data_IF_500528137737
#
_entry.id   IF_500528137737
#
_cell.length_a   1.000
_cell.length_b   1.000
_cell.length_c   1.000
_cell.angle_alpha   90.00
_cell.angle_beta   90.00
_cell.angle_gamma   90.00
#
_symmetry.space_group_name_H-M   'P 1'
#
loop_
_entity.id
_entity.type
_entity.pdbx_description
1 polymer ?
#
# COMPACT_ATOMS: atom_id res chain seq x y z
N UNK A 1 -27.98 9.61 20.62
CA UNK A 1 -27.09 8.61 19.76
C UNK A 1 -27.89 8.14 18.84
N UNK A 2 -29.68 7.32 18.55
CA UNK A 2 -30.08 7.11 17.45
C UNK A 2 -29.98 7.81 16.35
N UNK A 3 -30.15 9.40 16.60
CA UNK A 3 -29.80 10.58 15.04
C UNK A 3 -28.15 10.16 14.61
N UNK A 4 -27.31 9.83 15.17
CA UNK A 4 -25.81 9.80 14.60
C UNK A 4 -26.19 8.33 14.12
N UNK A 5 -26.59 7.63 14.62
CA UNK A 5 -26.63 6.29 13.73
C UNK A 5 -27.37 5.94 12.73
N UNK A 6 -28.68 6.64 12.53
CA UNK A 6 -29.23 6.49 11.25
C UNK A 6 -29.02 7.18 10.38
N UNK A 7 -27.84 8.88 10.59
CA UNK A 7 -27.43 9.30 9.85
C UNK A 7 -25.99 8.81 9.21
N UNK A 8 -25.49 7.84 10.35
CA UNK A 8 -24.32 6.61 9.92
C UNK A 8 -24.68 5.51 8.77
N UNK A 9 -26.36 5.07 8.96
CA UNK A 9 -26.55 3.98 8.15
C UNK A 9 -27.16 4.97 6.83
N UNK A 10 -27.71 6.50 6.41
CA UNK A 10 -27.73 6.94 5.68
C UNK A 10 -26.27 7.01 4.74
N UNK A 11 -25.87 7.62 5.01
CA UNK A 11 -24.03 7.93 4.45
C UNK A 11 -24.00 6.22 3.47
N UNK A 12 -23.96 5.34 4.34
CA UNK A 12 -23.58 4.32 4.04
C UNK A 12 -24.50 3.27 3.08
N UNK A 13 -25.81 3.40 2.94
CA UNK A 13 -26.87 2.98 1.81
C UNK A 13 -26.49 4.17 0.45
N UNK A 14 -25.45 5.06 0.31
CA UNK A 14 -25.33 6.14 -0.88
C UNK A 14 -23.68 5.40 -1.31
N UNK A 15 -23.24 5.00 -0.88
CA UNK A 15 -21.97 4.72 -0.72
C UNK A 15 -21.98 3.71 -2.45
N UNK A 16 -21.68 4.68 -3.49
CA UNK A 16 -21.71 4.31 -5.10
C UNK A 16 -20.00 3.89 -6.16
N UNK A 17 -20.17 2.26 -5.99
CA UNK A 17 -18.86 1.94 -6.30
C UNK A 17 -18.70 2.27 -7.79
N UNK A 18 -17.46 2.85 -7.68
CA UNK A 18 -16.91 3.21 -8.99
C UNK A 18 -16.67 1.93 -10.26
N UNK A 19 -17.60 1.66 -11.17
CA UNK A 19 -17.53 1.16 -12.48
C UNK A 19 -16.04 0.30 -12.63
N UNK A 20 -15.57 -1.34 -12.75
CA UNK A 20 -14.25 -1.54 -12.72
C UNK A 20 -13.14 -1.15 -13.93
N UNK A 21 -14.02 -0.49 -15.26
CA UNK A 21 -13.96 0.06 -16.29
C UNK A 21 -13.31 1.74 -16.43
N UNK A 22 -13.74 2.43 -15.33
CA UNK A 22 -13.35 3.52 -14.84
C UNK A 22 -11.91 3.08 -14.05
N UNK A 23 -12.06 2.78 -13.23
CA UNK A 23 -11.12 2.48 -12.40
C UNK A 23 -9.89 1.72 -13.08
N UNK A 24 -9.72 0.96 -13.75
CA UNK A 24 -8.69 0.73 -15.09
C UNK A 24 -8.31 1.69 -15.59
N UNK A 25 -9.29 2.24 -16.25
CA UNK A 25 -8.87 3.51 -17.34
C UNK A 25 -8.09 4.60 -16.36
N UNK A 26 -8.52 4.81 -15.24
CA UNK A 26 -8.08 6.06 -14.45
C UNK A 26 -6.55 5.51 -13.97
N UNK A 27 -6.50 4.04 -13.40
CA UNK A 27 -5.13 3.71 -12.66
C UNK A 27 -3.91 3.70 -14.42
N UNK A 28 -4.47 3.13 -15.23
CA UNK A 28 -3.75 3.15 -16.70
C UNK A 28 -3.21 4.63 -16.90
N UNK A 29 -4.39 5.67 -17.08
CA UNK A 29 -3.49 6.62 -17.29
C UNK A 29 -2.76 7.42 -16.31
N UNK A 30 -3.00 7.45 -15.15
CA UNK A 30 -2.46 7.86 -13.76
C UNK A 30 -1.52 7.54 -13.48
N UNK A 31 -0.66 6.23 -13.86
CA UNK A 31 0.58 5.78 -13.59
C UNK A 31 1.16 5.50 -15.10
N UNK A 32 0.74 5.54 -16.17
CA UNK A 32 1.32 5.98 -17.00
C UNK A 32 1.95 7.05 -16.90
N UNK A 33 1.26 7.99 -16.74
CA UNK A 33 2.15 9.79 -16.80
C UNK A 33 2.86 9.91 -15.46
N UNK A 34 2.55 9.71 -13.98
CA UNK A 34 3.75 9.27 -13.36
C UNK A 34 4.84 8.68 -13.49
N UNK A 35 4.91 7.50 -14.29
CA UNK A 35 6.01 7.10 -14.80
C UNK A 35 6.93 7.65 -15.74
N UNK A 36 6.01 8.12 -16.85
CA UNK A 36 6.90 8.91 -17.40
C UNK A 36 7.44 9.95 -17.06
N UNK A 37 6.35 11.46 -16.17
CA UNK A 37 7.16 12.23 -15.25
C UNK A 37 8.54 11.54 -14.70
N UNK A 38 8.22 10.46 -13.35
CA UNK A 38 8.95 10.29 -13.08
C UNK A 38 10.63 9.97 -14.11
N UNK A 39 10.72 8.92 -14.48
CA UNK A 39 11.63 8.92 -15.32
C UNK A 39 12.64 9.92 -16.55
N UNK A 40 11.67 10.66 -16.94
CA UNK A 40 11.66 11.82 -17.93
C UNK A 40 12.66 12.31 -16.68
N UNK A 41 11.99 13.14 -15.60
CA UNK A 41 13.03 13.34 -14.45
C UNK A 41 14.11 12.97 -14.12
N UNK A 42 14.38 11.63 -14.00
CA UNK A 42 15.53 11.05 -13.46
C UNK A 42 16.46 11.38 -14.63
N UNK A 43 16.26 10.71 -15.85
CA UNK A 43 17.33 10.52 -16.54
C UNK A 43 17.57 12.01 -18.00
N UNK A 44 16.07 12.72 -17.43
CA UNK A 44 16.47 13.77 -18.35
C UNK A 44 16.00 13.22 -19.80
N UNK A 45 14.97 12.58 -19.87
CA UNK A 45 14.38 11.92 -21.07
C UNK A 45 13.50 13.01 -21.36
N UNK A 46 12.90 12.35 -22.79
CA UNK A 46 11.72 13.46 -23.20
C UNK A 46 10.42 12.26 -23.78
N UNK A 47 10.34 11.17 -22.82
CA UNK A 47 9.73 10.20 -23.34
C UNK A 47 8.02 10.25 -22.77
N UNK A 48 7.35 10.05 -24.28
CA UNK A 48 5.70 10.77 -24.05
C UNK A 48 5.04 9.28 -24.36
N UNK A 49 5.77 7.79 -24.78
CA UNK A 49 5.09 6.52 -24.66
C UNK A 49 5.78 5.52 -23.77
N UNK A 50 4.95 4.83 -23.27
CA UNK A 50 5.64 3.87 -22.61
C UNK A 50 6.59 2.58 -23.55
N UNK A 51 6.31 2.80 -25.15
CA UNK A 51 6.87 2.13 -25.97
C UNK A 51 8.37 3.14 -25.92
N UNK A 52 8.77 4.21 -25.85
CA UNK A 52 9.69 5.25 -26.09
C UNK A 52 10.53 4.74 -24.35
N UNK A 53 9.66 4.38 -23.42
CA UNK A 53 10.43 4.65 -22.33
C UNK A 53 11.42 2.97 -21.98
N UNK A 54 10.83 2.30 -22.47
CA UNK A 54 10.97 0.66 -23.32
C UNK A 54 12.49 0.92 -23.97
N UNK A 55 12.70 1.51 -25.27
CA UNK A 55 13.32 1.64 -26.18
C UNK A 55 15.08 2.12 -25.10
N UNK A 56 14.62 3.55 -24.35
CA UNK A 56 15.43 3.72 -23.48
C UNK A 56 16.24 2.83 -21.88
N UNK A 57 15.36 2.08 -21.49
CA UNK A 57 15.73 1.30 -20.10
C UNK A 57 16.46 0.77 -20.68
N UNK A 58 18.05 0.82 -19.98
CA UNK A 58 19.22 -0.19 -20.04
C UNK A 58 19.43 -0.70 -18.96
N UNK A 59 19.29 -0.21 -17.63
CA UNK A 59 19.43 -0.66 -16.45
C UNK A 59 18.17 -1.00 -15.64
N UNK A 60 17.96 -2.09 -15.82
CA UNK A 60 16.49 -2.92 -15.19
C UNK A 60 16.35 -3.11 -14.03
N UNK A 61 17.24 -2.83 -13.17
CA UNK A 61 17.37 -2.87 -11.66
C UNK A 61 16.93 -1.31 -11.20
N UNK A 62 17.61 -0.34 -11.52
CA UNK A 62 17.37 1.07 -11.53
C UNK A 62 15.81 1.51 -11.82
N UNK A 63 15.77 1.09 -12.75
CA UNK A 63 14.35 1.10 -13.46
C UNK A 63 12.96 0.43 -12.64
N UNK A 64 13.47 -0.72 -12.33
CA UNK A 64 12.56 -1.24 -10.96
C UNK A 64 12.63 -0.50 -9.70
N UNK A 65 13.28 0.23 -9.06
CA UNK A 65 13.65 0.82 -8.07
C UNK A 65 13.06 1.83 -8.25
N UNK A 66 13.07 2.81 -9.46
CA UNK A 66 12.20 3.94 -9.38
C UNK A 66 10.32 3.62 -9.68
N UNK A 67 10.27 2.53 -10.23
CA UNK A 67 8.95 2.27 -9.89
C UNK A 67 8.35 1.87 -8.72
N UNK A 68 9.31 0.84 -7.74
CA UNK A 68 8.92 0.90 -6.49
C UNK A 68 8.84 1.64 -5.37
N UNK A 69 9.59 2.91 -6.15
CA UNK A 69 9.87 4.05 -5.38
C UNK A 69 8.19 4.87 -5.39
N UNK A 70 7.61 4.66 -6.01
CA UNK A 70 6.11 5.15 -6.52
C UNK A 70 4.97 4.93 -5.00
N UNK A 71 4.49 5.94 -4.79
CA UNK A 71 3.56 6.13 -3.51
C UNK A 71 2.08 6.33 -4.24
N UNK A 72 1.28 5.51 -4.30
CA UNK A 72 0.15 5.41 -4.86
C UNK A 72 -1.17 5.26 -3.24
N UNK A 73 -1.91 6.59 -3.01
CA UNK A 73 -2.67 6.29 -2.37
C UNK A 73 -4.13 6.44 -2.31
N UNK A 74 -5.06 6.12 -1.92
CA UNK A 74 -6.43 6.32 -1.99
C UNK A 74 -6.95 6.63 -0.98
N UNK A 75 -7.58 8.14 -0.50
CA UNK A 75 -8.22 8.48 0.21
C UNK A 75 -9.37 8.25 1.10
N UNK A 76 -9.92 7.37 0.21
CA UNK A 76 -11.27 6.55 0.58
C UNK A 76 -11.51 5.10 -0.09
N UNK A 77 -11.05 4.08 0.51
CA UNK A 77 -10.15 3.16 -0.52
C UNK A 77 -11.39 1.96 -0.45
N UNK A 78 -12.37 2.38 0.09
CA UNK A 78 -13.24 1.21 0.52
C UNK A 78 -12.97 0.09 0.58
N UNK A 79 -13.36 -1.19 -0.58
CA UNK A 79 -12.93 -2.06 -0.60
C UNK A 79 -12.14 -2.88 -1.29
N UNK A 80 -10.99 -1.50 -1.79
CA UNK A 80 -10.01 -1.37 -2.22
C UNK A 80 -9.64 -1.85 -3.81
N UNK A 81 -10.51 -1.56 -4.76
CA UNK A 81 -11.35 -1.90 -5.93
C UNK A 81 -10.17 -1.05 -6.78
N UNK A 82 -9.49 0.57 -6.77
CA UNK A 82 -8.74 1.10 -7.10
C UNK A 82 -7.00 0.05 -6.96
N UNK A 83 -6.80 0.03 -5.62
CA UNK A 83 -5.69 -0.34 -5.69
C UNK A 83 -5.53 -1.78 -6.37
N UNK A 84 -6.62 -2.33 -6.56
CA UNK A 84 -6.30 -3.87 -7.06
C UNK A 84 -5.99 -3.49 -8.20
N UNK A 85 -7.00 -2.25 -8.95
CA UNK A 85 -6.41 -2.04 -10.74
C UNK A 85 -5.19 -1.59 -10.71
N UNK A 86 -4.70 -0.72 -9.76
CA UNK A 86 -3.65 0.03 -9.84
C UNK A 86 -2.48 -1.60 -9.77
N UNK A 87 -2.58 -2.46 -8.65
CA UNK A 87 -1.30 -3.52 -8.77
C UNK A 87 -1.62 -4.06 -10.27
N UNK A 88 -2.72 -4.71 -10.75
CA UNK A 88 -2.63 -4.85 -11.83
C UNK A 88 -1.71 -3.78 -13.44
N UNK A 89 -2.29 -3.01 -12.84
CA UNK A 89 -1.56 -2.21 -14.00
C UNK A 89 0.11 -1.94 -13.67
N UNK A 90 0.47 -1.76 -12.63
CA UNK A 90 1.99 -1.86 -12.39
C UNK A 90 2.93 -2.84 -12.69
N UNK A 91 2.11 -4.19 -12.43
CA UNK A 91 2.91 -5.31 -12.93
C UNK A 91 2.72 -5.47 -14.54
N UNK A 92 1.57 -4.72 -14.96
CA UNK A 92 1.63 -4.85 -16.60
C UNK A 92 2.56 -4.24 -17.21
N UNK A 93 3.00 -2.83 -16.39
CA UNK A 93 3.94 -1.72 -16.89
C UNK A 93 5.07 -2.10 -16.77
N UNK A 94 5.00 -2.97 -15.86
CA UNK A 94 6.77 -3.52 -15.74
C UNK A 94 7.17 -4.32 -16.78
N UNK A 95 5.87 -5.72 -17.14
CA UNK A 95 6.33 -6.46 -18.03
C UNK A 95 6.19 -5.69 -19.38
N UNK A 96 4.90 -4.42 -19.58
CA UNK A 96 5.76 -3.93 -21.02
C UNK A 96 6.89 -2.93 -21.43
N UNK A 97 7.32 -2.42 -20.21
CA UNK A 97 8.95 -2.20 -20.11
C UNK A 97 10.08 -2.85 -20.17
N UNK A 98 9.38 -4.31 -19.68
CA UNK A 98 10.91 -5.01 -19.86
C UNK A 98 11.27 -5.23 -18.80
N UNK A 99 10.89 -4.60 -17.87
CA UNK A 99 11.69 -4.66 -16.41
C UNK A 99 11.21 -6.11 -15.14
N UNK A 100 10.41 -6.20 -15.52
CA UNK A 100 9.52 -7.38 -14.55
C UNK A 100 10.71 -8.93 -14.76
N UNK A 101 11.05 -9.47 -13.91
CA UNK A 101 12.37 -10.35 -13.83
C UNK A 101 12.14 -10.90 -12.45
N UNK A 102 12.68 -12.38 -12.66
CA UNK A 102 12.83 -13.31 -11.85
C UNK A 102 13.43 -12.77 -10.52
N UNK A 103 13.81 -14.01 -9.70
CA UNK A 103 14.56 -13.85 -8.28
C UNK A 103 16.39 -13.80 -9.22
N UNK A 104 16.83 -14.33 -10.40
CA UNK A 104 18.01 -14.57 -10.68
C UNK A 104 18.30 -13.09 -11.37
N UNK A 105 17.32 -11.98 -11.67
CA UNK A 105 17.42 -11.08 -12.66
C UNK A 105 17.32 -11.47 -14.09
N UNK A 106 16.53 -12.57 -14.47
CA UNK A 106 15.61 -12.95 -15.87
C UNK A 106 14.77 -12.50 -16.43
N UNK A 107 14.55 -11.66 -17.23
CA UNK A 107 13.46 -11.01 -18.07
C UNK A 107 12.51 -12.11 -18.26
N UNK A 108 11.60 -11.58 -17.64
CA UNK A 108 10.22 -12.70 -17.76
C UNK A 108 9.59 -11.70 -19.97
N UNK A 109 9.77 -12.65 -20.77
CA UNK A 109 9.72 -12.37 -22.12
C UNK A 109 8.70 -12.63 -22.77
N UNK A 110 7.59 -11.55 -23.60
CA UNK A 110 6.63 -11.46 -24.41
C UNK A 110 6.40 -13.02 -25.30
N UNK A 111 7.92 -13.57 -25.71
CA UNK A 111 8.15 -14.87 -26.07
C UNK A 111 7.52 -16.14 -25.21
N UNK A 112 7.95 -15.98 -24.14
CA UNK A 112 7.73 -16.91 -23.14
C UNK A 112 6.07 -16.87 -22.10
N UNK A 113 5.64 -15.58 -22.14
CA UNK A 113 4.13 -15.64 -21.70
C UNK A 113 3.69 -14.26 -22.16
N UNK A 114 2.67 -14.23 -22.50
CA UNK A 114 1.59 -12.54 -22.94
C UNK A 114 0.88 -12.78 -20.92
N UNK A 115 0.80 -11.14 -20.85
CA UNK A 115 0.19 -10.40 -19.84
C UNK A 115 -0.84 -9.32 -20.26
N UNK A 116 -2.16 -9.47 -19.69
CA UNK A 116 -3.07 -8.39 -20.46
C UNK A 116 -3.97 -8.14 -19.15
N UNK A 117 -4.76 -7.36 -19.04
CA UNK A 117 -6.19 -6.86 -18.26
C UNK A 117 -7.49 -7.20 -18.95
N UNK A 118 -7.71 -8.14 -18.15
CA UNK A 118 -9.23 -8.43 -18.31
C UNK A 118 -10.31 -8.47 -17.49
N UNK A 119 -11.13 -7.58 -17.87
CA UNK A 119 -12.02 -7.03 -16.37
C UNK A 119 -11.77 -6.86 -15.20
N UNK A 120 -10.49 -6.71 -15.00
CA UNK A 120 -10.14 -5.63 -14.13
C UNK A 120 -8.81 -6.86 -13.04
N UNK A 121 -8.63 -8.09 -14.02
CA UNK A 121 -8.05 -9.23 -13.91
C UNK A 121 -6.87 -8.85 -14.74
N UNK A 122 -5.74 -9.84 -13.77
CA UNK A 122 -4.68 -9.75 -14.67
C UNK A 122 -4.11 -11.53 -15.01
N UNK A 123 -4.50 -11.16 -16.27
CA UNK A 123 -4.32 -12.56 -17.52
C UNK A 123 -2.91 -12.84 -17.64
N UNK A 124 -2.42 -13.77 -17.58
CA UNK A 124 -1.32 -14.61 -17.92
C UNK A 124 -1.79 -16.29 -19.34
N UNK A 125 -1.04 -15.59 -20.21
CA UNK A 125 -1.43 -16.81 -21.45
C UNK A 125 0.12 -17.32 -21.86
N UNK A 126 0.40 -18.82 -21.77
CA UNK A 126 1.70 -19.53 -22.87
C UNK A 126 1.88 -18.71 -24.33
N UNK A 127 2.75 -19.13 -24.89
CA UNK A 127 2.81 -19.19 -26.13
C UNK A 127 2.18 -19.50 -27.34
N UNK A 128 0.88 -20.67 -26.82
CA UNK A 128 -0.20 -21.07 -27.68
C UNK A 128 -1.29 -20.27 -27.15
N UNK A 129 -1.57 -19.30 -26.68
CA UNK A 129 -2.44 -18.78 -26.25
C UNK A 129 -3.36 -19.31 -25.06
N UNK A 130 -3.02 -20.37 -24.20
CA UNK A 130 -4.08 -20.96 -22.85
C UNK A 130 -3.55 -20.23 -21.75
N UNK A 131 -4.20 -20.13 -20.91
CA UNK A 131 -4.34 -19.83 -19.49
C UNK A 131 -3.23 -20.30 -18.78
N UNK A 132 -2.42 -19.49 -17.88
CA UNK A 132 -1.75 -19.99 -17.46
C UNK A 132 -2.31 -20.47 -15.88
N UNK A 133 -1.46 -22.16 -15.78
CA UNK A 133 -1.52 -23.07 -14.99
C UNK A 133 -0.59 -23.65 -14.15
N UNK A 134 -0.87 -23.12 -12.65
CA UNK A 134 0.74 -22.90 -12.16
C UNK A 134 0.72 -24.82 -11.67
N UNK A 135 1.82 -25.42 -12.12
CA UNK A 135 1.98 -26.67 -12.10
C UNK A 135 3.70 -26.80 -11.15
N UNK A 136 3.60 -27.04 -9.71
CA UNK A 136 4.74 -26.97 -8.77
C UNK A 136 5.84 -27.98 -9.34
N UNK A 137 5.84 -29.02 -10.41
CA UNK A 137 6.63 -30.26 -10.95
C UNK A 137 7.66 -29.33 -11.80
N UNK A 138 6.88 -28.26 -12.97
CA UNK A 138 7.61 -27.34 -14.30
C UNK A 138 8.14 -26.38 -12.95
N UNK A 139 9.49 -26.66 -13.51
CA UNK A 139 10.31 -25.25 -13.41
C UNK A 139 9.89 -23.90 -14.04
N UNK A 140 9.84 -24.12 -14.96
CA UNK A 140 9.40 -22.37 -15.92
C UNK A 140 7.94 -21.96 -15.36
N UNK A 141 6.87 -22.70 -14.92
CA UNK A 141 5.92 -22.50 -14.15
C UNK A 141 5.49 -21.80 -12.84
N UNK A 142 6.74 -22.73 -12.08
CA UNK A 142 7.37 -22.37 -10.81
C UNK A 142 8.25 -21.03 -10.87
N UNK A 143 9.09 -20.96 -11.66
CA UNK A 143 9.56 -19.24 -11.74
C UNK A 143 8.63 -18.29 -12.05
N UNK A 144 7.53 -18.61 -12.87
CA UNK A 144 6.57 -17.44 -13.20
C UNK A 144 5.38 -17.29 -12.38
N UNK A 145 5.38 -18.27 -11.47
CA UNK A 145 4.26 -18.15 -10.37
C UNK A 145 5.07 -17.07 -9.11
N UNK A 146 6.51 -17.59 -8.68
CA UNK A 146 7.07 -17.23 -8.03
C UNK A 146 7.06 -15.37 -8.13
N UNK A 147 7.86 -15.06 -9.66
CA UNK A 147 7.90 -13.65 -10.21
C UNK A 147 6.92 -13.11 -9.69
N UNK A 148 5.56 -13.28 -10.03
CA UNK A 148 4.17 -12.48 -10.11
C UNK A 148 3.76 -12.39 -8.49
N UNK A 149 3.94 -13.64 -7.59
CA UNK A 149 3.87 -13.19 -6.21
C UNK A 149 5.03 -12.51 -5.56
N UNK A 150 6.10 -12.57 -5.87
CA UNK A 150 7.31 -11.37 -5.24
C UNK A 150 6.86 -10.01 -5.73
N UNK A 151 6.53 -9.86 -7.26
CA UNK A 151 6.36 -8.02 -7.61
C UNK A 151 5.08 -7.71 -6.80
N UNK A 152 3.92 -8.68 -6.89
CA UNK A 152 2.70 -8.48 -6.52
C UNK A 152 3.06 -7.91 -4.89
N UNK A 153 3.56 -8.98 -4.45
CA UNK A 153 4.23 -8.53 -2.83
C UNK A 153 4.69 -6.64 -2.49
N UNK A 154 5.39 -6.88 -3.53
CA UNK A 154 6.89 -5.49 -3.51
C UNK A 154 5.80 -4.29 -4.38
N UNK A 155 5.39 -4.45 -4.54
CA UNK A 155 4.02 -3.83 -4.89
C UNK A 155 2.99 -2.98 -3.90
N UNK A 156 2.57 -4.37 -3.71
CA UNK A 156 1.36 -4.35 -2.41
C UNK A 156 2.26 -3.48 -0.89
N UNK A 157 3.34 -3.88 -0.43
CA UNK A 157 4.13 -3.53 0.73
C UNK A 157 4.94 -1.89 0.20
N UNK A 158 5.00 -1.37 -0.42
CA UNK A 158 5.58 -0.59 -0.95
C UNK A 158 5.19 0.52 -1.70
N UNK A 159 4.05 0.33 -2.61
CA UNK A 159 3.32 1.28 -3.46
C UNK A 159 2.11 1.43 -3.17
N UNK A 160 1.33 0.68 -2.70
CA UNK A 160 -0.04 1.04 -2.30
C UNK A 160 -0.57 1.14 -0.85
N UNK A 161 -1.56 2.68 -0.74
CA UNK A 161 -1.75 2.81 0.80
C UNK A 161 -3.11 3.11 0.55
N UNK A 162 -3.69 2.63 1.51
CA UNK A 162 -5.25 3.26 1.30
C UNK A 162 -5.51 3.54 2.97
N UNK A 163 -6.61 4.75 2.84
CA UNK A 163 -7.53 4.77 3.91
C UNK A 163 -9.10 4.75 3.88
N UNK A 164 -9.67 4.34 4.41
CA UNK A 164 -11.39 4.53 4.51
C UNK A 164 -11.87 4.41 6.47
N UNK A 165 -12.70 5.50 6.25
CA UNK A 165 -13.63 5.98 7.54
C UNK A 165 -14.26 4.86 8.28
N UNK A 166 -14.60 3.51 7.40
CA UNK A 166 -14.95 2.34 7.76
C UNK A 166 -14.33 1.26 7.96
N UNK A 167 -14.44 0.75 9.16
CA UNK A 167 -13.18 -0.12 9.79
C UNK A 167 -13.40 -1.45 8.84
N UNK A 168 -14.72 -1.67 8.18
CA UNK A 168 -15.29 -2.66 7.51
C UNK A 168 -14.21 -3.59 6.46
N UNK A 169 -14.15 -1.85 5.56
CA UNK A 169 -14.23 -1.79 4.20
C UNK A 169 -12.25 -1.92 4.29
N UNK A 170 -11.59 -1.34 5.29
CA UNK A 170 -10.58 -1.28 5.52
C UNK A 170 -10.31 -3.11 5.96
N UNK A 171 -10.89 -3.87 6.62
CA UNK A 171 -10.52 -5.27 6.43
C UNK A 171 -10.91 -6.39 5.59
N UNK A 172 -12.22 -5.54 4.29
CA UNK A 172 -12.26 -6.18 3.08
C UNK A 172 -11.21 -5.55 2.08
N UNK A 173 -10.59 -4.54 2.23
CA UNK A 173 -9.51 -3.94 1.72
C UNK A 173 -7.87 -4.91 1.54
N UNK A 174 -7.97 -5.19 2.86
CA UNK A 174 -6.93 -5.83 2.82
C UNK A 174 -7.34 -7.25 2.70
N UNK A 175 -8.20 -8.16 2.63
CA UNK A 175 -8.12 -9.42 2.55
C UNK A 175 -8.14 -9.36 0.94
N UNK A 176 -8.78 -8.33 0.40
CA UNK A 176 -8.36 -8.16 -1.05
C UNK A 176 -7.05 -8.53 -1.60
N UNK A 177 -6.39 -7.55 -1.17
CA UNK A 177 -5.23 -7.66 -1.41
C UNK A 177 -4.23 -8.95 -1.11
N UNK A 178 -4.78 -9.36 0.07
CA UNK A 178 -4.28 -11.10 -0.04
C UNK A 178 -4.59 -11.93 -0.68
N UNK A 179 -6.05 -11.96 -1.01
CA UNK A 179 -6.51 -12.51 -2.65
C UNK A 179 -5.86 -12.52 -3.62
N UNK A 180 -5.48 -11.18 -3.72
CA UNK A 180 -4.66 -11.08 -5.18
C UNK A 180 -3.05 -11.86 -5.02
N UNK A 181 -2.95 -11.62 -3.93
CA UNK A 181 -0.96 -12.28 -3.48
C UNK A 181 -2.04 -13.85 -3.50
N UNK A 182 -2.55 -14.55 -2.97
CA UNK A 182 -2.65 -16.34 -2.57
C UNK A 182 -3.13 -16.45 -4.32
N UNK A 183 -4.04 -15.66 -5.19
CA UNK A 183 -3.94 -16.10 -6.87
C UNK A 183 -2.25 -16.47 -7.51
N UNK A 184 -1.49 -16.44 -6.86
CA UNK A 184 -0.36 -16.74 -7.24
C UNK A 184 1.41 -17.26 -6.20
N UNK A 185 0.07 -17.50 -4.93
CA UNK A 185 0.78 -18.53 -4.02
C UNK A 185 1.63 -19.57 -4.68
N UNK A 186 2.58 -20.01 -4.00
CA UNK A 186 3.81 -21.00 -4.55
C UNK A 186 4.03 -21.93 -3.16
N UNK A 187 4.40 -23.16 -4.15
CA UNK A 187 5.61 -24.07 -3.18
C UNK A 187 6.82 -23.76 -2.85
N UNK A 188 7.26 -23.40 -1.56
CA UNK A 188 8.55 -22.78 -1.80
C UNK A 188 9.88 -24.38 -1.79
N UNK A 189 10.80 -23.83 -2.12
CA UNK A 189 11.91 -24.59 -2.59
C UNK A 189 13.00 -25.43 -1.52
N UNK A 190 13.00 -24.69 -0.33
CA UNK A 190 13.26 -24.91 1.33
C UNK A 190 12.02 -26.26 1.77
N UNK A 191 11.10 -25.84 1.51
CA UNK A 191 9.92 -26.75 2.31
C UNK A 191 10.12 -28.34 1.31
N UNK A 192 10.41 -28.66 0.54
CA UNK A 192 10.66 -29.49 -0.77
C UNK A 192 9.31 -29.14 -1.20
N UNK A 193 9.30 -28.00 -1.47
CA UNK A 193 7.88 -27.70 -2.61
C UNK A 193 6.55 -28.43 -1.59
N UNK A 194 6.26 -28.57 -0.13
CA UNK A 194 5.20 -29.45 0.68
C UNK A 194 4.86 -27.92 1.59
N UNK A 195 4.96 -26.60 1.27
CA UNK A 195 4.52 -25.85 1.98
C UNK A 195 4.23 -24.35 1.06
N UNK A 196 3.43 -23.53 0.88
CA UNK A 196 3.91 -22.44 0.23
C UNK A 196 3.65 -21.49 0.83
N UNK A 197 4.20 -20.44 -0.08
CA UNK A 197 5.07 -18.60 0.75
C UNK A 197 4.28 -18.36 1.51
N UNK A 198 5.13 -17.76 2.71
CA UNK A 198 4.27 -16.75 3.99
C UNK A 198 3.11 -15.37 3.09
N UNK A 199 1.90 -15.02 3.66
CA UNK A 199 1.64 -13.82 3.38
C UNK A 199 1.82 -12.86 4.41
N UNK A 200 2.54 -11.87 3.65
CA UNK A 200 3.09 -10.40 3.82
C UNK A 200 2.13 -9.88 5.19
N UNK A 201 2.48 -8.89 6.20
CA UNK A 201 1.62 -8.19 6.87
C UNK A 201 1.22 -6.98 6.14
N UNK A 202 0.35 -6.86 5.90
CA UNK A 202 -0.17 -5.77 5.04
C UNK A 202 -1.13 -4.34 5.85
N UNK A 203 -0.89 -4.64 6.95
CA UNK A 203 -2.49 -3.83 7.95
C UNK A 203 -1.73 -2.05 8.37
N UNK A 204 -0.05 -2.05 7.71
CA UNK A 204 0.27 -1.10 7.93
C UNK A 204 -0.01 0.00 6.94
N UNK A 205 0.06 -0.95 5.70
CA UNK A 205 -0.27 0.16 4.69
C UNK A 205 -1.98 0.70 4.27
N UNK A 206 -2.50 -0.01 4.93
CA UNK A 206 -4.37 -0.03 4.72
C UNK A 206 -4.70 0.55 5.86
N UNK A 207 -5.16 1.51 6.43
CA UNK A 207 -5.73 2.35 7.77
C UNK A 207 -7.10 3.12 7.58
N UNK A 208 -7.67 2.57 9.16
CA UNK A 208 -8.60 3.21 9.09
C UNK A 208 -8.20 4.56 9.92
N UNK A 209 -9.58 5.96 9.54
CA UNK A 209 -9.04 6.86 9.87
C UNK A 209 -9.75 7.54 8.66
N UNK A 210 -10.34 9.26 9.28
CA UNK A 210 -10.58 10.33 8.32
C UNK A 210 -10.10 11.01 7.57
N UNK A 211 -9.88 10.36 5.92
CA UNK A 211 -8.50 11.76 5.38
C UNK A 211 -8.38 12.81 5.33
N UNK A 212 -9.80 13.29 5.29
CA UNK A 212 -10.42 15.02 5.50
C UNK A 212 -9.81 15.42 6.88
N UNK A 213 -9.72 14.54 7.94
CA UNK A 213 -9.07 15.15 8.93
C UNK A 213 -7.61 15.63 9.34
N UNK A 214 -6.77 16.23 9.45
CA UNK A 214 -5.60 16.28 9.30
C UNK A 214 -5.30 16.92 10.48
N UNK A 215 -4.13 16.81 11.12
CA UNK A 215 -3.45 17.12 12.13
C UNK A 215 -1.79 18.47 12.17
N UNK A 216 -1.81 18.42 10.69
CA UNK A 216 -0.75 18.74 10.55
C UNK A 216 -1.21 20.02 9.53
N UNK A 217 -0.91 21.19 9.83
CA UNK A 217 -0.53 22.24 8.65
C UNK A 217 0.29 21.88 7.58
N UNK A 218 -0.40 21.83 6.13
CA UNK A 218 0.28 21.32 4.99
C UNK A 218 2.02 22.43 4.99
N UNK A 219 2.34 23.26 5.28
CA UNK A 219 3.02 24.10 5.83
C UNK A 219 3.90 23.63 7.07
N UNK A 220 3.90 22.23 7.97
CA UNK A 220 4.48 21.83 8.93
C UNK A 220 5.25 20.52 8.27
N UNK A 221 6.29 21.09 8.70
CA UNK A 221 7.72 20.03 8.21
C UNK A 221 7.42 19.03 8.92
N UNK A 222 7.25 17.82 9.17
CA UNK A 222 7.29 16.60 9.70
C UNK A 222 9.18 15.82 10.40
N UNK A 223 9.92 16.28 9.46
CA UNK A 223 11.41 16.25 9.74
C UNK A 223 12.01 17.34 10.78
N UNK A 224 10.54 18.59 11.14
CA UNK A 224 11.59 19.16 11.91
C UNK A 224 11.04 18.71 13.56
N UNK A 225 9.26 18.04 13.47
CA UNK A 225 8.97 17.28 14.44
C UNK A 225 9.71 16.20 15.07
N UNK A 226 10.35 15.35 14.35
CA UNK A 226 11.24 14.66 14.98
C UNK A 226 12.46 14.49 14.83
N UNK A 227 13.21 15.75 14.33
CA UNK A 227 14.64 16.10 15.01
C UNK A 227 14.50 16.52 15.98
N UNK A 228 13.78 17.29 16.87
CA UNK A 228 13.16 16.93 18.24
C UNK A 228 12.39 16.54 19.24
N UNK A 229 12.48 15.34 18.59
CA UNK A 229 11.54 14.31 19.18
C UNK A 229 12.94 13.16 19.46
N UNK A 230 13.28 12.35 20.55
CA UNK A 230 14.09 11.12 20.41
C UNK A 230 13.80 10.07 19.64
N UNK A 231 12.76 10.41 19.15
CA UNK A 231 12.02 8.76 18.06
C UNK A 231 12.80 9.30 16.26
N UNK A 232 14.02 8.20 16.38
CA UNK A 232 14.38 8.11 15.27
C UNK A 232 13.80 7.35 14.37
N UNK A 233 13.45 7.80 13.01
CA UNK A 233 13.15 7.64 11.95
C UNK A 233 13.73 6.15 11.26
N UNK A 234 14.56 5.94 11.62
CA UNK A 234 15.65 4.65 11.29
C UNK A 234 15.18 3.42 11.85
N UNK A 235 14.41 4.03 13.59
CA UNK A 235 13.99 2.57 13.91
C UNK A 235 12.81 2.07 13.96
N UNK A 236 11.90 3.37 13.40
CA UNK A 236 10.77 3.13 12.88
C UNK A 236 10.78 2.32 11.84
N UNK A 237 11.09 2.49 10.92
CA UNK A 237 11.55 2.11 9.00
C UNK A 237 11.65 0.71 9.34
N UNK A 238 12.86 0.48 10.03
CA UNK A 238 13.26 -0.45 10.91
C UNK A 238 12.29 -1.52 11.15
N UNK A 239 11.64 -1.04 12.36
CA UNK A 239 10.74 -1.59 13.21
C UNK A 239 9.28 -2.56 12.01
N UNK A 240 9.30 -1.54 11.21
CA UNK A 240 7.82 -1.77 10.32
C UNK A 240 8.99 -2.64 9.44
N UNK A 241 9.91 -2.63 8.93
CA UNK A 241 10.26 -3.63 7.76
C UNK A 241 10.54 -4.83 8.36
N UNK A 242 11.11 -5.51 9.94
CA UNK A 242 10.52 -6.30 10.54
C UNK A 242 8.86 -6.62 10.78
N UNK A 243 8.26 -6.26 10.98
CA UNK A 243 6.88 -6.31 11.19
C UNK A 243 6.31 -6.85 9.72
N UNK A 244 6.50 -6.19 9.04
CA UNK A 244 6.25 -6.91 7.41
C UNK A 244 6.86 -8.56 7.19
N UNK A 245 7.77 -8.95 7.70
CA UNK A 245 8.06 -10.03 7.36
C UNK A 245 8.26 -10.92 8.69
N UNK A 246 7.47 -10.61 10.03
CA UNK A 246 7.35 -11.47 11.09
C UNK A 246 6.61 -12.59 10.62
N UNK A 247 7.05 -13.81 11.28
CA UNK A 247 6.02 -15.16 10.65
C UNK A 247 5.12 -15.33 12.05
N UNK A 248 6.85 -15.44 13.54
CA UNK A 248 5.44 -15.95 14.68
C UNK A 248 4.63 -14.59 15.06
N UNK A 249 3.74 -15.44 15.66
CA UNK A 249 2.55 -14.27 16.51
C UNK A 249 3.10 -13.44 17.42
N UNK A 250 4.46 -13.87 18.18
CA UNK A 250 4.72 -13.14 19.60
C UNK A 250 5.79 -12.05 19.10
N UNK A 251 6.56 -12.15 17.94
CA UNK A 251 7.26 -11.72 17.25
C UNK A 251 6.72 -10.14 16.27
N UNK A 252 5.24 -10.30 16.16
CA UNK A 252 4.52 -9.94 15.27
C UNK A 252 3.75 -8.47 16.44
N UNK A 253 3.62 -9.18 17.53
CA UNK A 253 2.91 -8.42 18.68
C UNK A 253 4.04 -7.37 19.57
N UNK A 254 5.04 -7.80 19.64
CA UNK A 254 6.16 -7.20 19.94
C UNK A 254 6.59 -5.67 19.39
N UNK A 255 6.81 -6.15 18.24
CA UNK A 255 7.03 -5.38 16.78
C UNK A 255 5.58 -4.31 16.74
N UNK A 256 4.55 -4.66 16.90
CA UNK A 256 2.81 -3.83 16.62
C UNK A 256 2.71 -2.78 17.97
N UNK A 257 3.26 -3.69 19.14
CA UNK A 257 3.35 -2.83 20.56
C UNK A 257 4.83 -1.60 20.42
N UNK A 258 5.08 -1.76 20.09
CA UNK A 258 6.53 -1.21 19.89
C UNK A 258 6.44 0.40 18.51
N UNK A 259 6.06 -0.19 17.27
CA UNK A 259 5.11 0.75 16.63
C UNK A 259 4.58 1.52 17.08
N UNK A 260 3.13 1.09 17.65
CA UNK A 260 2.57 1.96 18.57
C UNK A 260 3.05 2.73 19.29
N UNK A 261 3.76 2.38 20.11
CA UNK A 261 4.83 3.24 21.28
C UNK A 261 5.50 4.75 20.64
N UNK A 262 6.27 4.31 19.52
CA UNK A 262 6.87 5.40 18.61
C UNK A 262 5.62 6.10 18.03
N UNK A 263 4.62 5.75 17.46
CA UNK A 263 3.64 6.57 17.17
C UNK A 263 2.71 7.50 18.38
N UNK A 264 2.55 6.75 19.38
CA UNK A 264 2.36 7.13 20.69
C UNK A 264 3.16 8.50 21.05
N UNK A 265 4.05 8.61 20.86
CA UNK A 265 5.43 9.35 21.57
C UNK A 265 5.37 10.47 20.37
N UNK A 266 5.41 10.14 19.05
CA UNK A 266 4.78 10.99 18.21
C UNK A 266 3.58 12.15 18.10
N UNK A 267 2.79 11.44 18.62
CA UNK A 267 1.74 12.02 18.77
C UNK A 267 1.47 12.93 19.83
N UNK A 268 2.30 12.72 20.82
CA UNK A 268 2.26 13.67 21.96
C UNK A 268 2.91 14.90 21.41
N UNK A 269 3.94 14.79 21.27
CA UNK A 269 4.76 16.01 20.47
C UNK A 269 4.39 16.92 19.29
N UNK A 270 3.19 16.39 18.56
CA UNK A 270 2.66 16.78 17.67
C UNK A 270 1.53 17.43 18.23
N UNK A 271 1.11 17.17 19.11
CA UNK A 271 -0.39 17.75 20.05
C UNK A 271 -0.20 18.52 21.28
N UNK A 272 1.17 18.65 21.69
CA UNK A 272 1.94 19.63 22.39
C UNK A 272 2.69 21.27 21.82
N UNK A 273 2.53 20.89 20.35
CA UNK A 273 2.96 21.92 19.41
C UNK A 273 1.48 22.37 18.53
N UNK A 274 0.55 21.92 18.42
CA UNK A 274 -0.69 22.64 18.21
C UNK A 274 -1.42 23.52 19.21
N UNK A 275 -1.32 24.68 18.43
CA UNK A 275 -1.62 26.02 19.68
C UNK A 275 -3.24 25.74 19.57
N UNK A 276 -3.62 25.33 19.38
CA UNK A 276 -5.24 25.02 18.99
C UNK A 276 -5.26 23.96 20.42
N UNK A 277 -4.57 22.65 20.22
CA UNK A 277 -5.12 21.60 21.36
C UNK A 277 -4.97 22.12 22.65
N UNK A 278 -4.00 22.95 22.58
CA UNK A 278 -3.04 23.61 24.17
C UNK A 278 -4.02 24.60 24.67
N UNK A 279 -4.99 25.18 23.93
CA UNK A 279 -5.93 26.10 24.10
C UNK A 279 -7.05 25.75 24.37
N UNK A 280 -7.50 24.18 23.80
CA UNK A 280 -8.68 23.38 24.12
C UNK A 280 -8.25 23.22 26.15
N UNK A 281 -7.21 22.08 25.73
CA UNK A 281 -6.89 21.47 26.85
C UNK A 281 -6.96 22.33 28.44
N UNK A 282 -6.18 23.51 27.97
CA UNK A 282 -6.30 24.51 29.02
C UNK A 282 -7.36 24.92 29.80
N UNK A 283 -8.59 25.37 28.57
CA UNK A 283 -9.66 25.64 28.56
C UNK A 283 -10.58 24.47 29.40
N UNK A 284 -10.21 23.25 29.40
CA UNK A 284 -10.58 22.16 30.09
C UNK A 284 -10.43 21.77 30.89
N UNK A 285 -8.70 21.73 31.80
CA UNK A 285 -8.91 22.03 33.06
C UNK A 285 -9.40 23.04 33.79
N UNK A 286 -9.55 24.25 33.22
CA UNK A 286 -10.11 25.52 33.70
C UNK A 286 -11.37 25.20 34.55
N UNK A 287 -12.48 24.63 33.19
CA UNK A 287 -13.79 24.16 33.17
C UNK A 287 -13.75 22.82 34.35
N UNK A 288 -13.18 21.64 34.98
CA UNK A 288 -12.95 20.64 35.67
C UNK A 288 -12.41 21.71 36.99
N UNK A 289 -11.83 22.52 37.10
CA UNK A 289 -11.04 22.96 38.47
C UNK A 289 -12.54 23.85 38.86
N UNK A 290 -13.44 24.83 38.26
CA UNK A 290 -14.54 25.03 38.60
C UNK A 290 -15.66 24.10 39.34
N UNK A 291 -15.99 23.03 37.98
CA UNK A 291 -16.58 22.32 38.76
C UNK A 291 -16.35 21.84 40.16
N UNK A 292 -15.08 21.00 40.07
CA UNK A 292 -14.86 20.70 41.94
C UNK A 292 -14.71 21.81 42.51
N UNK A 293 -14.34 23.17 42.69
CA UNK A 293 -14.44 24.01 43.65
C UNK A 293 -16.15 24.26 44.25
N UNK A 294 -16.99 24.24 43.06
CA UNK A 294 -18.16 24.42 43.62
C UNK A 294 -19.37 22.99 44.17
N UNK A 295 -18.13 21.84 44.11
CA UNK A 295 -18.86 20.36 44.72
C UNK A 295 -18.06 20.27 46.36
N UNK A 296 -17.58 21.59 46.42
CA UNK A 296 -17.20 21.63 48.36
C UNK A 296 -17.88 22.56 48.50
N UNK A 297 -18.73 23.82 47.95
CA UNK A 297 -19.57 24.74 48.30
C UNK A 297 -20.91 23.88 49.00
N UNK A 298 -21.05 23.02 48.58
CA UNK A 298 -22.58 22.35 49.01
C UNK A 298 -22.40 21.31 49.89
#
# INVERSE_FOLDING_TARGET
TLLASSAASDVYKRQVFTPGFITMFMCREAITKTVLQKFNGYYGWNCTTRIELYNHIDNIVEANELINSLRLCDPAVGSGHFLVSALNELILLKYELGILVDATGKRIRKADYQLAIENDELIVTDTEGNLFAYNPLNAESRRMQETLFKEKRQIIENCLFGVDINPNSVKICRLRLWIELLKNAYYTAESNYTYLETLPNIDINIKCGNSLLHRFALTDSIQTVLRESSISISQYKEAVAKYKNAQSKSEKQDLETFITEIKSKLKTEINRRDARLVRLNKRRSESVSYTHLRAHET
#
